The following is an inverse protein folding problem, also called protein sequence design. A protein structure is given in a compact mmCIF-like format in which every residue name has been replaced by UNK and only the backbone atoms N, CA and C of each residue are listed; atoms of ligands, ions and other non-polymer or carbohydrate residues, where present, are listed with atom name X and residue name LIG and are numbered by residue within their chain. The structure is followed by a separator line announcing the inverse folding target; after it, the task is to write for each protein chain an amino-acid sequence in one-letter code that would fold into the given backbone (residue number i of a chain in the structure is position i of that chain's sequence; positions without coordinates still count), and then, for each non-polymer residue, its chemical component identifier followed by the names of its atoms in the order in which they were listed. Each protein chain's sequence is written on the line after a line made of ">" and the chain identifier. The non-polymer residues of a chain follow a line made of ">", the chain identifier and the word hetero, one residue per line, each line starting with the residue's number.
data_IF_242127448092
#
_entry.id   IF_242127448092
#
_cell.length_a   1.000
_cell.length_b   1.000
_cell.length_c   1.000
_cell.angle_alpha   90.00
_cell.angle_beta   90.00
_cell.angle_gamma   90.00
#
_symmetry.space_group_name_H-M   'P 1'
#
loop_
_entity.id
_entity.type
_entity.pdbx_description
1 polymer ?
#
# COMPACT_ATOMS: atom_id res chain seq x y z
N UNK A 1 -8.66 30.79 30.73
CA UNK A 1 -7.49 29.97 29.54
C UNK A 1 -7.95 29.90 28.65
N UNK A 2 -6.92 30.56 27.70
CA UNK A 2 -7.51 29.97 26.04
C UNK A 2 -7.14 28.53 25.83
N UNK A 3 -8.41 28.00 25.13
CA UNK A 3 -8.53 26.15 24.69
C UNK A 3 -7.62 26.11 23.38
N UNK A 4 -6.65 25.52 23.25
CA UNK A 4 -5.96 25.57 21.79
C UNK A 4 -5.86 24.56 21.03
N UNK A 5 -7.21 23.45 21.36
CA UNK A 5 -7.94 22.42 20.62
C UNK A 5 -9.46 23.08 20.87
N UNK A 6 -10.12 23.98 20.22
CA UNK A 6 -11.65 23.72 20.77
C UNK A 6 -12.39 22.79 20.09
N UNK A 7 -12.93 21.69 20.47
CA UNK A 7 -13.86 20.74 20.50
C UNK A 7 -14.56 21.62 19.08
N UNK A 8 -15.06 20.90 17.74
CA UNK A 8 -15.96 22.01 17.00
C UNK A 8 -17.60 21.91 17.33
N UNK A 9 -17.82 23.01 17.27
CA UNK A 9 -18.86 24.26 18.15
C UNK A 9 -20.53 23.20 18.00
N UNK A 10 -20.13 22.46 16.77
CA UNK A 10 -21.78 21.72 16.90
C UNK A 10 -21.70 20.25 17.93
N UNK A 11 -20.26 20.03 17.56
CA UNK A 11 -19.89 18.84 18.46
C UNK A 11 -20.23 19.78 20.57
N UNK A 12 -19.87 20.31 20.81
CA UNK A 12 -20.19 21.33 22.41
C UNK A 12 -21.46 21.20 22.16
N UNK A 13 -22.12 21.99 20.91
CA UNK A 13 -23.94 22.35 20.73
C UNK A 13 -24.35 20.90 21.04
N UNK A 14 -24.08 19.61 20.40
CA UNK A 14 -24.50 18.51 21.09
C UNK A 14 -24.59 18.18 22.14
N UNK A 15 -23.23 18.03 22.88
CA UNK A 15 -23.22 17.92 24.15
C UNK A 15 -23.78 18.19 25.24
N UNK A 16 -23.88 20.03 25.19
CA UNK A 16 -25.06 20.52 25.84
C UNK A 16 -26.58 20.82 25.77
N UNK A 17 -26.98 19.63 24.51
CA UNK A 17 -28.21 19.30 23.90
C UNK A 17 -28.55 17.70 25.21
N UNK A 18 -27.60 16.97 25.31
CA UNK A 18 -27.42 15.44 25.37
C UNK A 18 -27.63 15.65 27.23
N UNK A 19 -26.89 16.95 27.33
CA UNK A 19 -26.73 17.35 29.05
C UNK A 19 -28.12 17.82 29.35
N UNK A 20 -29.41 17.55 28.45
CA UNK A 20 -30.74 18.17 28.74
C UNK A 20 -31.15 20.28 28.66
N UNK A 21 -29.88 20.70 28.67
CA UNK A 21 -29.94 22.21 28.32
C UNK A 21 -31.07 22.53 27.08
N UNK A 22 -31.50 24.00 27.20
CA UNK A 22 -32.71 24.12 26.01
C UNK A 22 -31.66 24.94 24.67
N UNK A 23 -32.25 24.47 23.73
CA UNK A 23 -31.66 25.20 22.14
C UNK A 23 -31.35 26.34 22.19
N UNK A 24 -32.28 27.64 23.12
CA UNK A 24 -32.16 29.16 23.25
C UNK A 24 -30.69 28.80 24.18
N UNK A 25 -30.68 28.71 25.60
CA UNK A 25 -29.78 28.45 26.17
C UNK A 25 -28.44 27.93 25.72
N UNK A 26 -28.51 26.74 24.88
CA UNK A 26 -26.81 26.26 24.21
C UNK A 26 -26.64 27.57 22.98
N UNK A 27 -27.49 28.32 22.25
CA UNK A 27 -27.30 28.86 21.00
C UNK A 27 -26.89 30.26 21.87
N UNK A 28 -27.06 30.55 22.55
CA UNK A 28 -26.64 32.16 23.51
C UNK A 28 -25.51 31.33 24.40
N UNK A 29 -25.18 30.53 24.61
CA UNK A 29 -23.64 30.30 25.50
C UNK A 29 -22.85 29.97 24.49
N UNK A 30 -23.23 29.58 23.32
CA UNK A 30 -22.30 29.29 22.28
C UNK A 30 -21.87 30.44 21.12
N UNK A 31 -22.94 31.38 21.22
CA UNK A 31 -22.92 32.34 20.43
C UNK A 31 -23.66 31.96 18.58
N UNK A 32 -24.13 30.95 18.63
CA UNK A 32 -24.63 30.38 17.70
C UNK A 32 -25.87 30.81 17.08
N UNK A 33 -26.35 31.11 15.90
CA UNK A 33 -27.03 31.76 15.28
C UNK A 33 -28.75 30.11 15.44
N UNK A 34 -29.87 30.57 15.38
CA UNK A 34 -30.63 29.51 15.67
C UNK A 34 -30.95 28.69 14.44
N UNK A 35 -30.56 29.31 13.16
CA UNK A 35 -30.70 28.62 12.12
C UNK A 35 -29.33 27.18 11.76
N UNK A 36 -28.55 27.80 12.54
CA UNK A 36 -27.21 26.67 12.29
C UNK A 36 -27.51 25.83 13.32
N UNK A 37 -28.02 25.95 14.57
CA UNK A 37 -28.90 25.14 15.96
C UNK A 37 -29.45 24.06 14.99
N UNK A 38 -30.56 24.62 14.47
CA UNK A 38 -31.49 23.84 13.70
C UNK A 38 -30.83 23.23 12.70
N UNK A 39 -29.92 23.29 11.77
CA UNK A 39 -29.56 22.60 11.10
C UNK A 39 -28.56 21.46 11.29
N UNK A 40 -27.97 22.03 13.14
CA UNK A 40 -26.82 20.60 13.28
C UNK A 40 -27.62 19.51 14.12
N UNK A 41 -29.29 19.96 14.49
CA UNK A 41 -30.27 18.84 15.13
C UNK A 41 -30.48 17.97 13.76
N UNK A 42 -30.65 18.67 12.38
CA UNK A 42 -31.68 17.73 11.27
C UNK A 42 -30.83 16.97 10.95
N UNK A 43 -29.34 17.28 10.61
CA UNK A 43 -28.19 17.09 9.97
C UNK A 43 -27.43 15.51 10.55
N UNK A 44 -26.75 14.24 10.53
CA UNK A 44 -25.83 13.72 10.92
C UNK A 44 -24.50 13.97 11.15
N UNK A 45 -23.88 13.69 11.89
CA UNK A 45 -22.48 14.49 12.27
C UNK A 45 -21.62 14.02 11.33
N UNK A 46 -21.29 12.86 10.60
CA UNK A 46 -20.55 12.55 9.28
C UNK A 46 -21.25 13.67 8.35
N UNK A 47 -20.21 14.22 7.46
CA UNK A 47 -20.81 14.88 6.76
C UNK A 47 -20.37 13.68 5.15
N UNK A 48 -21.81 13.63 4.62
CA UNK A 48 -21.74 12.38 3.22
C UNK A 48 -21.45 13.74 2.10
N UNK A 49 -20.43 13.48 1.99
CA UNK A 49 -20.01 14.05 0.79
C UNK A 49 -20.22 13.68 -0.78
N UNK A 50 -21.20 14.64 -1.46
CA UNK A 50 -21.60 13.96 -3.22
C UNK A 50 -20.57 12.97 -3.02
N UNK A 51 -21.07 11.76 -4.21
CA UNK A 51 -19.98 11.31 -5.06
C UNK A 51 -19.79 12.40 -6.06
N UNK A 52 -18.30 12.32 -6.05
CA UNK A 52 -17.72 12.81 -7.16
C UNK A 52 -18.02 12.57 -8.53
N UNK A 53 -17.54 13.05 -9.56
CA UNK A 53 -17.59 12.75 -11.31
C UNK A 53 -17.24 11.45 -11.56
N UNK A 54 -17.89 10.69 -12.17
CA UNK A 54 -17.61 9.17 -12.58
C UNK A 54 -16.92 9.28 -13.32
N UNK A 55 -15.83 8.06 -13.44
CA UNK A 55 -14.50 8.11 -14.42
C UNK A 55 -14.73 8.55 -15.86
N UNK A 56 -13.74 8.70 -16.34
CA UNK A 56 -13.95 9.00 -17.68
C UNK A 56 -13.73 7.33 -18.50
N UNK A 57 -13.27 6.44 -17.68
CA UNK A 57 -12.74 4.76 -18.64
C UNK A 57 -13.31 4.63 -17.25
N UNK A 58 -14.51 3.25 -17.72
CA UNK A 58 -15.02 2.34 -17.24
C UNK A 58 -14.16 1.22 -16.82
N UNK A 59 -14.48 0.75 -15.28
CA UNK A 59 -13.91 -0.51 -14.75
C UNK A 59 -13.26 -1.48 -15.27
N UNK A 60 -14.67 -2.05 -16.25
CA UNK A 60 -14.46 -3.03 -17.09
C UNK A 60 -13.37 -3.16 -18.28
N UNK A 61 -13.54 -1.86 -18.52
CA UNK A 61 -12.32 -1.42 -19.89
C UNK A 61 -10.65 -1.18 -19.15
N UNK A 62 -10.82 -1.05 -18.31
CA UNK A 62 -9.47 -1.17 -17.30
C UNK A 62 -9.30 -2.47 -17.01
N UNK A 63 -9.91 -3.35 -16.58
CA UNK A 63 -9.65 -4.43 -16.51
C UNK A 63 -9.12 -5.64 -17.79
N UNK A 64 -9.83 -5.00 -18.95
CA UNK A 64 -9.43 -5.34 -20.26
C UNK A 64 -8.57 -5.10 -20.54
N UNK A 65 -7.86 -3.93 -20.45
CA UNK A 65 -6.59 -3.55 -21.14
C UNK A 65 -5.77 -3.88 -20.32
N UNK A 66 -5.79 -4.23 -19.33
CA UNK A 66 -4.38 -4.76 -18.36
C UNK A 66 -4.65 -6.72 -18.66
N UNK A 67 -5.87 -7.23 -18.77
CA UNK A 67 -5.65 -8.54 -19.47
C UNK A 67 -4.43 -8.87 -20.87
N UNK A 68 -5.06 -7.66 -21.73
CA UNK A 68 -4.68 -7.87 -22.98
C UNK A 68 -3.27 -7.59 -22.71
N UNK A 69 -2.64 -6.80 -22.26
CA UNK A 69 -0.83 -6.93 -21.50
C UNK A 69 -0.62 -8.05 -20.69
N UNK A 70 -0.84 -8.38 -20.17
CA UNK A 70 -0.68 -8.90 -18.74
C UNK A 70 -0.21 -10.43 -19.42
N UNK A 71 1.27 -11.15 -19.10
CA UNK A 71 1.90 -12.45 -19.69
C UNK A 71 2.83 -11.80 -21.38
N UNK A 72 2.36 -10.70 -21.93
CA UNK A 72 2.63 -10.41 -23.37
C UNK A 72 4.07 -8.87 -22.89
N UNK A 73 4.92 -9.18 -23.11
CA UNK A 73 6.00 -8.08 -22.94
C UNK A 73 5.67 -6.95 -24.15
N UNK A 74 5.52 -7.45 -25.39
CA UNK A 74 5.53 -6.63 -26.35
C UNK A 74 4.55 -5.54 -26.44
N UNK A 75 3.30 -6.01 -25.40
CA UNK A 75 2.66 -5.24 -25.04
C UNK A 75 2.70 -4.33 -24.31
N UNK A 76 3.02 -4.78 -23.23
CA UNK A 76 3.69 -4.16 -21.86
C UNK A 76 4.67 -2.97 -22.12
N UNK A 77 5.23 -3.22 -23.03
CA UNK A 77 6.28 -2.17 -23.83
C UNK A 77 5.74 -0.69 -24.39
N UNK A 78 4.49 -1.21 -24.94
CA UNK A 78 3.93 0.19 -25.66
C UNK A 78 3.64 1.40 -24.58
N UNK A 79 3.85 2.66 -25.75
CA UNK A 79 3.49 3.61 -24.59
C UNK A 79 2.05 4.00 -24.42
N UNK A 80 1.65 4.89 -23.12
CA UNK A 80 0.12 5.12 -23.08
C UNK A 80 -0.33 5.41 -24.12
N UNK A 81 0.27 6.50 -25.24
CA UNK A 81 -0.42 6.97 -26.00
C UNK A 81 -0.80 5.87 -26.88
N UNK A 82 0.39 4.97 -27.55
CA UNK A 82 -0.28 3.72 -28.13
C UNK A 82 -1.04 2.75 -27.31
N UNK A 83 -1.26 2.61 -26.64
CA UNK A 83 -2.62 2.13 -25.67
C UNK A 83 -3.86 2.46 -25.86
N UNK A 84 -3.48 3.76 -26.05
CA UNK A 84 -5.02 4.77 -26.24
C UNK A 84 -5.66 4.72 -27.66
N UNK A 85 -4.78 4.75 -28.40
CA UNK A 85 -5.05 4.46 -29.72
C UNK A 85 -5.36 3.11 -30.10
N UNK A 86 -4.67 1.91 -29.26
CA UNK A 86 -5.32 0.36 -29.79
C UNK A 86 -6.54 0.32 -29.10
N UNK A 87 -6.69 1.18 -27.95
CA UNK A 87 -8.58 0.44 -27.28
C UNK A 87 -9.05 2.17 -27.76
N UNK A 88 -8.85 2.87 -28.55
CA UNK A 88 -9.73 4.27 -28.71
C UNK A 88 -10.20 4.90 -27.99
N UNK A 89 -9.13 5.42 -27.01
CA UNK A 89 -9.54 5.89 -26.10
C UNK A 89 -9.48 7.64 -26.01
N UNK A 90 -10.42 8.33 -25.68
CA UNK A 90 -10.39 9.77 -25.38
C UNK A 90 -10.55 10.10 -24.02
N UNK A 91 -9.45 9.92 -24.03
CA UNK A 91 -8.51 10.47 -22.47
C UNK A 91 -7.07 11.18 -22.67
N UNK A 92 -6.86 11.51 -21.39
CA UNK A 92 -5.25 12.06 -21.88
C UNK A 92 -4.53 10.74 -20.79
N UNK A 93 -3.31 10.53 -21.36
CA UNK A 93 -2.34 9.51 -20.63
C UNK A 93 -2.46 9.70 -19.28
N UNK A 94 -2.30 11.10 -18.38
CA UNK A 94 -2.67 10.95 -17.07
C UNK A 94 -3.98 10.35 -16.69
N UNK A 95 -5.03 10.58 -17.21
CA UNK A 95 -6.04 9.65 -17.32
C UNK A 95 -6.10 8.15 -16.88
N UNK A 96 -5.31 7.43 -17.91
CA UNK A 96 -5.45 6.50 -18.22
C UNK A 96 -4.07 5.60 -16.86
N UNK A 97 -2.98 6.81 -16.83
CA UNK A 97 -2.46 6.04 -15.30
C UNK A 97 -3.42 6.32 -14.18
N UNK A 98 -4.35 6.80 -13.85
CA UNK A 98 -4.90 7.11 -12.74
C UNK A 98 -6.19 5.87 -12.69
N UNK A 99 -6.47 6.03 -13.93
CA UNK A 99 -7.28 4.48 -13.65
C UNK A 99 -6.69 2.96 -13.67
N UNK A 100 -5.19 3.19 -13.97
CA UNK A 100 -5.14 2.25 -13.47
C UNK A 100 -4.71 2.09 -12.46
N UNK A 101 -4.23 3.00 -11.41
CA UNK A 101 -4.11 3.20 -10.49
C UNK A 101 -5.02 2.87 -9.41
N UNK A 102 -6.47 3.19 -9.85
CA UNK A 102 -7.27 3.18 -8.94
C UNK A 102 -7.95 1.37 -9.09
N UNK A 103 -7.42 0.95 -10.08
CA UNK A 103 -7.33 -0.40 -10.17
C UNK A 103 -6.59 -1.02 -10.15
N UNK A 104 -5.33 -0.56 -9.13
CA UNK A 104 -4.40 -1.41 -8.58
C UNK A 104 -3.20 -1.81 -9.22
N UNK A 105 -3.49 -1.34 -10.76
CA UNK A 105 -2.02 -1.66 -11.39
C UNK A 105 -1.29 -0.22 -12.27
N UNK A 106 0.19 -0.53 -11.40
CA UNK A 106 1.01 0.14 -11.41
C UNK A 106 1.77 0.31 -12.88
N UNK A 107 1.48 1.20 -13.90
CA UNK A 107 2.58 0.94 -15.29
C UNK A 107 3.65 1.20 -15.27
N UNK A 108 4.14 0.73 -15.45
CA UNK A 108 5.89 0.62 -15.75
C UNK A 108 6.49 0.37 -16.96
N UNK A 109 7.20 0.37 -17.39
CA UNK A 109 8.08 0.12 -18.26
C UNK A 109 8.82 -1.12 -17.98
N UNK A 110 9.18 -2.33 -18.57
CA UNK A 110 9.37 -3.42 -18.00
C UNK A 110 11.26 -3.13 -18.18
N UNK A 111 11.77 -3.45 -17.09
CA UNK A 111 13.32 -3.30 -17.07
C UNK A 111 13.72 -4.30 -17.82
N UNK A 112 14.57 -4.35 -19.04
CA UNK A 112 14.89 -5.14 -19.68
C UNK A 112 16.75 -5.44 -19.05
N UNK A 113 16.45 -6.92 -18.93
CA UNK A 113 17.50 -7.38 -18.69
C UNK A 113 18.62 -7.53 -19.92
N UNK A 114 19.73 -7.42 -20.11
CA UNK A 114 20.28 -7.75 -21.66
C UNK A 114 20.33 -9.01 -21.38
N UNK A 115 20.58 -9.54 -22.84
CA UNK A 115 20.45 -10.62 -23.29
C UNK A 115 21.92 -11.45 -22.54
N UNK A 116 21.99 -12.57 -21.93
CA UNK A 116 23.00 -12.97 -21.38
C UNK A 116 23.07 -14.46 -22.11
N UNK A 117 24.53 -14.58 -22.73
CA UNK A 117 25.04 -15.40 -23.35
C UNK A 117 24.68 -16.64 -22.77
N UNK A 118 24.63 -17.71 -23.75
CA UNK A 118 24.33 -19.45 -22.88
C UNK A 118 25.52 -19.80 -22.14
N UNK A 119 26.34 -19.25 -22.62
CA UNK A 119 28.01 -19.80 -21.43
C UNK A 119 27.88 -19.05 -20.44
N UNK A 120 27.76 -17.57 -19.84
CA UNK A 120 27.24 -16.92 -18.90
C UNK A 120 26.36 -16.96 -18.08
N UNK A 121 24.82 -17.57 -18.60
CA UNK A 121 23.92 -18.26 -17.83
C UNK A 121 23.87 -19.31 -16.88
N UNK A 122 25.02 -20.29 -18.08
CA UNK A 122 25.57 -21.52 -16.93
C UNK A 122 26.58 -21.26 -15.97
N UNK A 123 27.46 -20.27 -16.26
CA UNK A 123 28.69 -19.93 -15.35
C UNK A 123 27.45 -19.34 -13.90
N UNK A 124 26.48 -18.48 -14.00
CA UNK A 124 25.75 -18.36 -12.83
C UNK A 124 24.99 -19.26 -12.36
N UNK A 125 24.57 -20.21 -13.05
CA UNK A 125 23.90 -21.49 -12.96
C UNK A 125 24.80 -22.01 -11.55
N UNK A 126 26.37 -22.55 -12.01
CA UNK A 126 26.93 -23.11 -11.54
C UNK A 126 27.14 -22.30 -10.11
N UNK A 127 27.64 -20.87 -10.45
CA UNK A 127 28.14 -19.94 -9.26
C UNK A 127 27.05 -20.38 -8.20
N UNK A 128 25.75 -20.20 -8.32
CA UNK A 128 24.39 -20.14 -7.71
C UNK A 128 24.38 -21.46 -7.26
N UNK A 129 24.70 -22.43 -7.51
CA UNK A 129 24.94 -24.27 -7.34
C UNK A 129 25.92 -23.83 -5.94
N UNK A 130 26.62 -24.02 -6.62
CA UNK A 130 28.25 -23.78 -5.53
C UNK A 130 27.71 -23.24 -4.59
N UNK A 131 27.59 -21.17 -4.11
CA UNK A 131 27.58 -20.52 -3.21
C UNK A 131 26.09 -21.38 -2.36
N UNK A 132 25.12 -21.52 -2.54
CA UNK A 132 23.98 -22.28 -2.50
C UNK A 132 24.65 -23.75 -1.59
N UNK A 133 25.50 -24.20 -2.14
CA UNK A 133 25.79 -25.12 -1.06
C UNK A 133 26.90 -25.19 0.18
N UNK A 134 27.61 -23.97 -0.56
CA UNK A 134 28.52 -23.81 0.54
C UNK A 134 28.20 -23.01 1.72
N UNK A 135 26.65 -22.35 1.72
CA UNK A 135 26.09 -21.61 2.82
C UNK A 135 25.56 -22.85 3.65
N UNK A 136 25.08 -24.06 3.20
CA UNK A 136 24.23 -25.28 4.20
C UNK A 136 25.32 -25.72 4.66
N UNK A 137 26.93 -26.36 4.05
CA UNK A 137 28.30 -26.73 4.44
C UNK A 137 28.49 -26.18 5.85
N UNK A 138 28.72 -24.98 5.84
CA UNK A 138 29.38 -23.41 6.68
C UNK A 138 28.18 -23.68 8.12
N UNK A 139 27.13 -24.09 7.76
CA UNK A 139 26.25 -24.35 8.70
C UNK A 139 26.12 -25.49 9.42
N UNK A 140 26.11 -26.39 8.83
CA UNK A 140 26.63 -28.29 9.37
C UNK A 140 28.07 -28.32 9.80
N UNK A 141 28.63 -27.38 9.48
CA UNK A 141 30.39 -27.42 10.47
C UNK A 141 30.53 -26.87 11.43
N UNK A 142 29.55 -25.51 11.51
CA UNK A 142 29.51 -24.31 13.03
C UNK A 142 28.46 -25.21 13.90
N UNK A 143 27.69 -26.05 13.47
CA UNK A 143 26.67 -26.81 14.57
C UNK A 143 27.49 -27.92 14.67
N UNK A 144 28.37 -28.62 14.35
CA UNK A 144 29.26 -30.01 14.38
C UNK A 144 30.03 -29.34 15.07
N UNK A 145 30.93 -28.20 15.12
CA UNK A 145 32.13 -27.90 15.57
C UNK A 145 31.53 -27.67 17.34
N UNK A 146 30.53 -26.56 17.60
CA UNK A 146 30.19 -26.40 19.03
C UNK A 146 29.55 -27.77 19.46
N UNK A 147 29.31 -28.50 19.49
CA UNK A 147 29.18 -29.94 19.69
C UNK A 147 30.53 -30.90 19.87
N UNK A 148 31.77 -30.85 19.17
CA UNK A 148 32.67 -31.34 19.31
C UNK A 148 33.62 -30.53 20.84
N UNK A 149 33.57 -29.73 20.77
CA UNK A 149 34.48 -28.75 21.51
C UNK A 149 33.71 -28.46 22.89
N UNK A 150 32.87 -28.97 23.03
CA UNK A 150 32.05 -28.92 24.31
C UNK A 150 32.04 -30.30 24.72
N UNK A 151 32.28 -31.34 24.07
CA UNK A 151 33.01 -33.01 24.28
C UNK A 151 34.11 -33.25 24.55
N UNK A 152 34.98 -32.53 24.50
CA UNK A 152 36.49 -32.92 24.69
C UNK A 152 36.75 -32.06 26.06
N UNK A 153 36.05 -30.71 26.60
CA UNK A 153 35.97 -29.71 27.39
C UNK A 153 35.65 -31.31 28.50
N UNK A 154 34.77 -32.11 28.63
CA UNK A 154 34.10 -32.86 29.40
C UNK A 154 35.14 -34.58 29.81
N UNK A 155 35.60 -34.11 28.92
CA UNK A 155 36.67 -35.73 29.02
C UNK A 155 38.11 -35.10 29.70
N UNK A 156 38.38 -34.20 29.19
CA UNK A 156 40.24 -33.58 29.95
C UNK A 156 39.28 -33.56 31.79
N UNK A 157 38.53 -33.24 32.22
CA UNK A 157 38.25 -32.59 33.72
C UNK A 157 38.57 -34.03 34.33
N UNK A 158 38.36 -35.54 33.53
CA UNK A 158 37.79 -37.09 34.44
C UNK A 158 39.27 -37.71 34.09
N UNK A 159 40.39 -37.31 33.76
CA UNK A 159 41.78 -37.65 33.24
C UNK A 159 43.51 -36.82 34.25
N UNK A 160 42.76 -36.16 35.67
CA UNK A 160 43.61 -35.59 36.45
C UNK A 160 43.35 -36.12 38.01
N UNK A 161 42.86 -37.09 37.91
CA UNK A 161 42.74 -37.48 40.03
C UNK A 161 43.65 -38.77 39.68
#
# INVERSE_FOLDING_TARGET
>A
MPWTHETPTRVRFKTLIDEGYSIRHTTEKLGLAYSTARYFLRRPDRQIKPPGRKPKISAEKVQEIVNWFTGYYDRRSLSLRQIREHFYLECYDNTLLAAFGRHGYHYHTPNYKPFISKANKLKRAIYGRNDYSNRFTSKEENTTATWRTKKTRLYSVYLSV
#
